data_IF_861098892123
#
_entry.id   IF_861098892123
#
_cell.length_a   1.000
_cell.length_b   1.000
_cell.length_c   1.000
_cell.angle_alpha   90.00
_cell.angle_beta   90.00
_cell.angle_gamma   90.00
#
_symmetry.space_group_name_H-M   'P 1'
#
loop_
_entity.id
_entity.type
_entity.pdbx_description
1 polymer ?
#
# COMPACT_ATOMS: atom_id res chain seq x y z
N UNK A 1 26.59 32.12 33.11
CA UNK A 1 24.98 31.34 33.01
C UNK A 1 25.34 29.74 33.62
N UNK A 2 25.24 28.76 34.46
CA UNK A 2 25.36 27.26 34.66
C UNK A 2 24.16 27.05 34.59
N UNK A 3 24.19 26.05 32.93
CA UNK A 3 22.92 25.33 32.22
C UNK A 3 22.72 24.24 33.73
N UNK A 4 21.73 23.88 34.54
CA UNK A 4 21.79 22.83 35.27
C UNK A 4 21.72 21.34 34.91
N UNK A 5 22.13 20.65 35.59
CA UNK A 5 22.05 19.02 34.96
C UNK A 5 21.14 18.60 34.51
N UNK A 6 19.65 19.26 35.03
CA UNK A 6 18.20 18.57 34.84
C UNK A 6 18.28 19.23 33.53
N UNK A 7 18.48 20.52 32.93
CA UNK A 7 18.17 20.90 31.70
C UNK A 7 18.76 20.02 30.69
N UNK A 8 19.95 19.37 30.96
CA UNK A 8 20.67 18.70 29.97
C UNK A 8 19.65 17.33 29.78
N UNK A 9 19.65 16.07 30.87
CA UNK A 9 18.72 15.59 31.27
C UNK A 9 17.13 15.86 30.40
N UNK A 10 16.39 17.05 30.63
CA UNK A 10 15.65 17.33 30.05
C UNK A 10 15.52 17.23 28.41
N UNK A 11 16.58 17.87 27.84
CA UNK A 11 16.90 17.97 26.54
C UNK A 11 17.19 16.66 26.32
N UNK A 12 18.12 15.90 26.36
CA UNK A 12 18.08 14.38 25.91
C UNK A 12 16.75 13.82 25.85
N UNK A 13 15.63 13.62 27.33
CA UNK A 13 14.79 12.98 27.19
C UNK A 13 13.91 13.31 25.78
N UNK A 14 14.24 14.75 25.61
CA UNK A 14 12.96 15.28 24.13
C UNK A 14 13.40 14.86 23.00
N UNK A 15 14.94 14.94 23.16
CA UNK A 15 15.51 14.47 21.97
C UNK A 15 15.53 12.96 21.39
N UNK A 16 15.71 12.12 22.48
CA UNK A 16 15.54 10.39 22.73
C UNK A 16 13.95 10.41 22.11
N UNK A 17 12.81 10.84 22.79
CA UNK A 17 11.49 10.72 22.18
C UNK A 17 10.85 11.25 20.65
N UNK A 18 12.07 12.30 20.20
CA UNK A 18 11.80 12.33 19.00
C UNK A 18 12.36 12.06 18.20
N UNK A 19 13.46 11.31 18.55
CA UNK A 19 14.34 10.83 17.79
C UNK A 19 13.20 8.99 17.02
N UNK A 20 12.96 8.62 18.49
CA UNK A 20 12.12 7.59 18.30
C UNK A 20 10.70 7.57 17.76
N UNK A 21 10.01 8.83 17.71
CA UNK A 21 8.56 9.01 16.68
C UNK A 21 9.22 9.01 15.57
N UNK A 22 10.14 9.79 15.23
CA UNK A 22 10.73 9.94 13.61
C UNK A 22 11.03 8.37 13.32
N UNK A 23 11.79 7.83 13.75
CA UNK A 23 12.00 5.99 13.12
C UNK A 23 10.47 5.51 13.51
N UNK A 24 9.60 5.81 14.04
CA UNK A 24 8.28 5.17 13.75
C UNK A 24 7.52 5.81 12.73
N UNK A 25 7.30 7.03 13.05
CA UNK A 25 7.08 7.58 11.78
C UNK A 25 7.18 7.42 10.14
N UNK A 26 8.94 6.92 10.19
CA UNK A 26 9.77 6.62 9.12
C UNK A 26 9.34 5.33 8.96
N UNK A 27 8.84 4.46 9.56
CA UNK A 27 8.63 3.12 8.95
C UNK A 27 7.04 3.20 8.60
N UNK A 28 6.62 3.60 9.07
CA UNK A 28 4.85 3.75 8.65
C UNK A 28 4.20 4.31 7.64
N UNK A 29 5.46 5.60 7.27
CA UNK A 29 5.69 6.01 6.30
C UNK A 29 6.01 5.20 4.63
N UNK A 30 7.43 4.34 5.20
CA UNK A 30 7.80 2.98 4.09
C UNK A 30 6.37 2.12 4.11
N UNK A 31 5.85 1.34 5.12
CA UNK A 31 4.43 0.66 5.00
C UNK A 31 3.64 0.94 4.18
N UNK A 32 3.15 2.13 4.05
CA UNK A 32 2.36 2.97 3.33
C UNK A 32 2.93 2.72 1.86
N UNK A 33 3.86 3.53 1.49
CA UNK A 33 4.44 3.76 0.25
C UNK A 33 4.74 2.63 -0.11
N UNK A 34 5.04 1.16 0.44
CA UNK A 34 4.77 -0.45 -0.19
C UNK A 34 4.11 -0.61 -0.75
N UNK A 35 2.51 -0.51 0.43
CA UNK A 35 1.43 -0.83 0.03
C UNK A 35 0.81 -0.13 -1.21
N UNK A 36 0.66 1.33 -1.86
CA UNK A 36 0.73 1.99 -2.64
C UNK A 36 1.27 1.40 -3.96
N UNK A 37 2.42 0.92 -3.71
CA UNK A 37 3.45 0.25 -4.82
C UNK A 37 2.45 -1.02 -5.13
N UNK A 38 2.22 -1.93 -4.58
CA UNK A 38 1.44 -2.77 -4.36
C UNK A 38 0.20 -2.68 -5.25
N UNK A 39 -0.60 -1.26 -4.71
CA UNK A 39 -1.72 -1.29 -5.29
C UNK A 39 -1.51 -0.91 -6.98
N UNK A 40 -0.64 -0.20 -7.22
CA UNK A 40 -0.02 0.73 -8.77
C UNK A 40 0.41 -0.69 -9.62
N UNK A 41 1.34 -1.77 -9.34
CA UNK A 41 2.06 -2.51 -9.95
C UNK A 41 0.50 -3.17 -10.28
N UNK A 42 -0.37 -3.85 -9.33
CA UNK A 42 -1.69 -4.66 -9.37
C UNK A 42 -2.70 -3.71 -10.53
N UNK A 43 -2.89 -2.46 -10.77
CA UNK A 43 -3.42 -1.98 -11.27
C UNK A 43 -2.99 -1.92 -12.77
N UNK A 44 -1.51 -1.95 -12.79
CA UNK A 44 -0.53 -1.80 -13.99
C UNK A 44 -0.48 -3.20 -14.59
N UNK A 45 -0.26 -4.46 -14.23
CA UNK A 45 -0.99 -5.57 -14.75
C UNK A 45 -2.17 -5.96 -14.89
N UNK A 46 -3.21 -5.64 -14.46
CA UNK A 46 -4.43 -5.51 -15.05
C UNK A 46 -4.86 -5.03 -16.18
N UNK A 47 -4.24 -3.93 -16.42
CA UNK A 47 -4.10 -3.16 -17.23
C UNK A 47 -3.52 -4.18 -18.69
N UNK A 48 -2.74 -4.27 -18.30
CA UNK A 48 -1.60 -4.80 -19.50
C UNK A 48 -2.66 -5.93 -20.16
N UNK A 49 -3.12 -6.95 -19.23
CA UNK A 49 -3.87 -8.17 -19.43
C UNK A 49 -5.31 -7.80 -20.21
N UNK A 50 -5.56 -6.83 -19.94
CA UNK A 50 -7.24 -6.42 -20.52
C UNK A 50 -6.61 -5.96 -21.97
N UNK A 51 -5.62 -4.87 -22.26
CA UNK A 51 -4.93 -4.63 -23.12
C UNK A 51 -4.52 -5.62 -23.75
N UNK A 52 -3.57 -6.74 -23.84
CA UNK A 52 -3.23 -7.97 -24.62
C UNK A 52 -4.56 -8.57 -24.69
N UNK A 53 -5.42 -8.71 -24.05
CA UNK A 53 -6.53 -9.44 -24.77
C UNK A 53 -6.94 -8.81 -25.91
N UNK A 54 -7.74 -7.44 -25.19
CA UNK A 54 -8.39 -6.39 -26.90
C UNK A 54 -7.25 -6.82 -28.06
N UNK A 55 -6.05 -6.96 -27.63
CA UNK A 55 -5.38 -6.60 -29.18
C UNK A 55 -4.96 -8.50 -29.59
N UNK A 56 -5.22 -9.06 -29.08
CA UNK A 56 -5.10 -10.81 -29.39
C UNK A 56 -5.56 -11.05 -30.57
N UNK A 57 -7.27 -10.53 -30.45
CA UNK A 57 -7.80 -10.80 -31.75
C UNK A 57 -7.24 -10.27 -33.32
N UNK A 58 -7.73 -10.89 -34.55
CA UNK A 58 -7.47 -10.30 -35.54
C UNK A 58 -5.53 -10.48 -35.80
N UNK A 59 -4.84 -10.99 -34.71
CA UNK A 59 -3.55 -10.73 -34.76
C UNK A 59 -2.95 -12.12 -36.19
N UNK A 60 -1.78 -12.25 -36.53
CA UNK A 60 -1.40 -13.38 -37.10
C UNK A 60 -0.56 -13.91 -35.97
N UNK A 61 -0.53 -15.37 -36.61
CA UNK A 61 -0.09 -16.47 -35.42
C UNK A 61 0.94 -15.96 -35.13
N UNK A 62 2.01 -16.10 -34.96
CA UNK A 62 3.35 -15.14 -34.67
C UNK A 62 3.56 -13.90 -33.40
N UNK A 63 2.33 -13.60 -33.85
CA UNK A 63 2.11 -12.08 -33.00
C UNK A 63 1.60 -12.33 -32.09
N UNK A 64 -0.08 -13.19 -32.42
CA UNK A 64 -0.33 -13.63 -31.12
C UNK A 64 -0.12 -14.69 -30.32
N UNK A 65 0.75 -15.20 -30.54
CA UNK A 65 1.77 -15.94 -29.67
C UNK A 65 2.70 -15.23 -28.62
N UNK A 66 3.43 -13.98 -29.23
CA UNK A 66 3.93 -12.98 -28.75
C UNK A 66 3.51 -12.64 -27.51
N UNK A 67 1.96 -12.04 -27.74
CA UNK A 67 0.78 -11.30 -27.04
C UNK A 67 0.71 -12.27 -25.83
N UNK A 68 0.26 -13.63 -25.90
CA UNK A 68 -0.09 -14.50 -25.46
C UNK A 68 0.90 -14.72 -24.13
N UNK A 69 1.99 -14.55 -24.39
CA UNK A 69 3.00 -14.76 -23.72
C UNK A 69 3.24 -13.71 -22.55
N UNK A 70 3.50 -12.38 -23.48
CA UNK A 70 3.34 -11.22 -22.39
C UNK A 70 1.98 -11.28 -21.06
N UNK A 71 0.72 -11.89 -21.70
CA UNK A 71 -0.52 -11.88 -21.12
C UNK A 71 -0.36 -12.45 -19.93
N UNK A 72 0.60 -13.88 -20.43
CA UNK A 72 0.74 -14.74 -19.45
C UNK A 72 1.58 -14.71 -17.97
N UNK A 73 3.01 -13.71 -18.99
CA UNK A 73 4.04 -13.19 -17.78
C UNK A 73 2.74 -12.29 -16.87
N UNK A 74 2.07 -11.51 -17.16
CA UNK A 74 1.22 -10.18 -16.15
C UNK A 74 0.23 -11.13 -15.70
N UNK A 75 -0.55 -11.98 -15.95
CA UNK A 75 -1.40 -12.73 -15.39
C UNK A 75 -0.56 -13.39 -13.85
N UNK A 76 0.38 -13.76 -14.38
CA UNK A 76 1.51 -14.80 -13.43
C UNK A 76 1.85 -13.77 -12.33
N UNK A 77 2.50 -12.66 -12.64
CA UNK A 77 2.50 -11.51 -11.40
C UNK A 77 1.57 -11.25 -11.06
N UNK A 78 0.21 -10.90 -11.18
CA UNK A 78 -1.26 -11.10 -10.67
C UNK A 78 -1.61 -12.50 -9.58
N UNK A 79 -0.81 -13.42 -10.27
CA UNK A 79 -1.42 -14.74 -9.48
C UNK A 79 -0.25 -14.88 -8.13
N UNK A 80 1.04 -14.27 -8.23
CA UNK A 80 2.16 -14.48 -7.35
C UNK A 80 2.13 -13.30 -6.38
N UNK A 81 1.44 -12.22 -6.83
CA UNK A 81 1.25 -10.95 -5.71
C UNK A 81 -0.46 -11.34 -5.00
N UNK A 82 -0.80 -11.63 -5.02
CA UNK A 82 -2.11 -12.67 -4.75
C UNK A 82 -1.98 -13.81 -4.50
N UNK A 83 -2.82 -14.14 -2.91
CA UNK A 83 -2.92 -15.48 -2.23
C UNK A 83 -3.71 -15.89 -3.20
N UNK A 84 -3.46 -17.23 -3.95
CA UNK A 84 -4.65 -17.45 -4.54
C UNK A 84 -5.91 -18.88 -3.81
N UNK A 85 -5.46 -18.85 -2.65
CA UNK A 85 -6.23 -19.37 -1.50
C UNK A 85 -7.06 -18.26 -1.00
N UNK A 86 -7.24 -17.04 -1.04
CA UNK A 86 -8.45 -16.35 -0.64
C UNK A 86 -9.28 -16.47 -1.33
N UNK A 87 -10.08 -16.04 -0.43
CA UNK A 87 -11.58 -16.17 -1.31
C UNK A 87 -11.62 -14.93 -2.40
N UNK A 88 -11.48 -13.85 -1.67
CA UNK A 88 -11.32 -12.03 -2.71
C UNK A 88 -10.96 -12.48 -3.63
N UNK A 89 -9.86 -12.94 -4.25
CA UNK A 89 -9.55 -12.57 -5.61
C UNK A 89 -9.82 -13.50 -6.38
N UNK A 90 -10.35 -14.95 -5.81
CA UNK A 90 -10.70 -16.11 -6.45
C UNK A 90 -11.80 -15.87 -7.48
N UNK A 91 -12.77 -14.99 -7.60
CA UNK A 91 -13.55 -14.46 -8.69
C UNK A 91 -12.99 -13.48 -9.96
N UNK A 92 -12.20 -12.78 -9.35
CA UNK A 92 -10.97 -11.60 -10.36
C UNK A 92 -10.29 -13.13 -11.72
N UNK A 93 -9.23 -13.84 -10.48
CA UNK A 93 -8.78 -14.66 -11.15
C UNK A 93 -9.26 -15.66 -12.12
N UNK A 94 -10.74 -16.39 -11.35
CA UNK A 94 -11.43 -17.17 -12.51
C UNK A 94 -11.89 -16.58 -13.81
N UNK A 95 -12.13 -15.21 -13.61
CA UNK A 95 -12.72 -13.92 -14.97
C UNK A 95 -11.51 -13.71 -16.00
N UNK A 96 -10.50 -13.81 -15.38
CA UNK A 96 -9.47 -13.42 -16.25
C UNK A 96 -8.65 -14.50 -16.50
N UNK A 97 -8.82 -16.34 -16.25
CA UNK A 97 -8.78 -17.29 -16.77
C UNK A 97 -9.78 -17.26 -18.55
N UNK A 98 -11.13 -17.26 -17.97
CA UNK A 98 -12.24 -17.07 -18.82
C UNK A 98 -11.31 -16.00 -19.79
N UNK A 99 -11.20 -14.69 -19.56
CA UNK A 99 -10.39 -13.80 -20.63
C UNK A 99 -9.31 -14.30 -21.28
N UNK A 100 -8.67 -15.14 -20.83
CA UNK A 100 -7.11 -15.38 -21.64
C UNK A 100 -8.04 -16.37 -22.60
N UNK A 101 -8.71 -17.25 -22.35
CA UNK A 101 -9.09 -18.46 -22.82
C UNK A 101 -9.80 -18.09 -24.57
N UNK A 102 -10.74 -16.43 -23.92
CA UNK A 102 -11.06 -16.47 -25.12
C UNK A 102 -10.81 -14.93 -25.87
N UNK A 103 -9.26 -14.66 -25.33
CA UNK A 103 -8.85 -13.63 -26.19
C UNK A 103 -7.97 -14.55 -27.02
N UNK A 104 -7.37 -15.82 -26.99
CA UNK A 104 -6.34 -16.60 -27.61
C UNK A 104 -7.08 -18.06 -27.93
N UNK A 105 -8.55 -17.89 -28.14
CA UNK A 105 -9.21 -18.91 -28.64
C UNK A 105 -9.15 -19.01 -30.44
N UNK A 106 -9.46 -19.74 -31.26
CA UNK A 106 -9.13 -19.33 -32.68
C UNK A 106 -11.09 -18.92 -33.01
N UNK A 107 -11.90 -19.65 -31.56
CA UNK A 107 -13.14 -19.03 -32.19
C UNK A 107 -14.02 -17.64 -31.48
N UNK A 108 -13.92 -16.42 -32.51
CA UNK A 108 -14.29 -15.29 -32.10
C UNK A 108 -15.62 -15.02 -31.58
N UNK A 109 -16.64 -15.94 -31.25
CA UNK A 109 -17.87 -16.34 -30.52
C UNK A 109 -17.93 -15.50 -29.56
N UNK A 110 -16.87 -15.32 -28.45
CA UNK A 110 -17.01 -14.95 -27.20
C UNK A 110 -16.67 -13.67 -27.35
N UNK A 111 -17.53 -12.73 -26.53
CA UNK A 111 -17.53 -11.26 -26.68
C UNK A 111 -16.51 -11.24 -25.43
N UNK A 112 -15.66 -10.22 -25.82
CA UNK A 112 -14.27 -10.04 -24.80
C UNK A 112 -14.98 -8.64 -23.93
N UNK A 113 -15.52 -8.27 -23.94
CA UNK A 113 -15.95 -6.56 -23.54
C UNK A 113 -16.47 -6.92 -22.24
N UNK A 114 -17.30 -8.19 -22.05
CA UNK A 114 -18.53 -8.62 -20.75
C UNK A 114 -17.35 -9.19 -19.95
N UNK A 115 -16.04 -9.95 -20.78
CA UNK A 115 -15.39 -10.47 -19.37
C UNK A 115 -14.07 -9.46 -18.82
N UNK A 116 -13.91 -8.69 -19.50
CA UNK A 116 -12.72 -7.44 -19.28
C UNK A 116 -14.01 -6.59 -18.67
N UNK A 117 -14.90 -6.53 -19.19
CA UNK A 117 -15.59 -5.01 -17.98
C UNK A 117 -16.06 -5.88 -16.81
N UNK A 118 -15.87 -7.33 -16.75
CA UNK A 118 -16.43 -7.81 -14.97
C UNK A 118 -14.59 -7.93 -14.56
N UNK A 119 -13.56 -8.27 -15.53
CA UNK A 119 -12.61 -8.09 -14.74
C UNK A 119 -12.10 -6.61 -14.02
N UNK A 120 -12.73 -5.46 -14.41
CA UNK A 120 -12.48 -4.00 -13.99
C UNK A 120 -13.21 -4.23 -12.81
N UNK A 121 -14.49 -4.49 -12.86
CA UNK A 121 -15.50 -4.22 -12.01
C UNK A 121 -15.26 -5.20 -10.72
N UNK A 122 -15.07 -6.17 -10.78
CA UNK A 122 -14.59 -7.07 -9.55
C UNK A 122 -13.45 -6.53 -9.11
N UNK A 123 -12.26 -5.93 -9.82
CA UNK A 123 -11.02 -5.57 -9.15
C UNK A 123 -10.67 -4.11 -8.72
N UNK A 124 -11.89 -3.42 -9.17
CA UNK A 124 -12.01 -2.14 -8.59
C UNK A 124 -12.74 -1.85 -7.29
N UNK A 125 -13.83 -3.24 -6.71
CA UNK A 125 -14.31 -3.08 -5.73
C UNK A 125 -13.38 -3.60 -4.33
N UNK A 126 -12.29 -4.24 -4.98
CA UNK A 126 -11.04 -4.96 -4.38
C UNK A 126 -10.15 -3.83 -4.13
N UNK A 127 -9.47 -3.47 -5.26
CA UNK A 127 -8.65 -2.18 -5.04
C UNK A 127 -8.92 -1.29 -4.40
N UNK A 128 -10.26 -0.62 -4.32
CA UNK A 128 -11.06 0.24 -3.59
C UNK A 128 -11.29 -0.20 -2.20
N UNK A 129 -11.32 -1.03 -1.56
CA UNK A 129 -11.37 -1.64 -0.70
C UNK A 129 -9.97 -1.81 0.39
N UNK A 130 -8.76 -2.19 -0.47
CA UNK A 130 -7.41 -2.15 -0.15
C UNK A 130 -6.95 -0.50 0.20
N UNK A 131 -7.13 0.41 -1.26
CA UNK A 131 -6.96 1.61 -0.77
C UNK A 131 -7.58 2.40 0.07
N UNK A 132 -8.54 1.92 0.29
CA UNK A 132 -9.55 2.44 1.93
C UNK A 132 -8.39 2.08 3.49
N UNK A 133 -8.76 0.92 3.18
CA UNK A 133 -7.10 0.48 4.33
C UNK A 133 -6.23 1.62 4.14
N UNK A 134 -5.45 1.69 3.12
CA UNK A 134 -4.10 2.60 3.08
C UNK A 134 -4.44 3.94 3.34
N UNK A 135 -5.59 4.29 2.97
CA UNK A 135 -6.00 6.04 3.58
C UNK A 135 -6.51 5.70 4.75
N UNK A 136 -7.12 5.09 5.30
CA UNK A 136 -7.17 4.78 7.07
C UNK A 136 -6.21 5.57 7.50
N UNK A 137 -5.24 5.20 7.42
CA UNK A 137 -3.61 5.49 7.59
C UNK A 137 -3.29 4.21 8.99
N UNK A 138 -2.07 4.12 9.25
CA UNK A 138 -1.49 3.25 10.22
C UNK A 138 -2.26 3.92 11.72
N UNK A 139 -2.55 3.31 12.80
CA UNK A 139 -2.91 3.35 14.04
C UNK A 139 -1.94 4.32 14.58
N UNK A 140 -0.71 3.73 14.76
CA UNK A 140 0.72 4.57 16.05
C UNK A 140 0.63 6.07 14.77
N UNK A 141 0.43 6.48 13.46
CA UNK A 141 0.69 8.01 13.15
C UNK A 141 -0.27 9.04 13.98
N UNK A 142 -1.32 8.58 14.05
CA UNK A 142 -2.40 9.10 14.76
C UNK A 142 -1.62 9.17 16.35
N UNK A 143 -1.35 8.46 16.89
CA UNK A 143 -0.97 8.26 18.22
C UNK A 143 0.53 8.80 18.05
N UNK A 144 1.31 8.38 17.42
CA UNK A 144 2.29 9.67 17.69
C UNK A 144 2.27 11.13 17.43
N UNK A 145 1.65 11.94 16.90
CA UNK A 145 1.23 12.85 16.38
C UNK A 145 0.93 13.68 17.33
N UNK A 146 0.15 12.85 18.42
CA UNK A 146 -1.06 13.41 19.49
C UNK A 146 0.21 13.29 20.56
N UNK A 147 0.81 12.09 20.79
CA UNK A 147 1.57 11.77 21.81
C UNK A 147 2.88 12.53 22.11
N UNK A 148 3.61 13.40 20.97
CA UNK A 148 4.76 14.41 21.04
C UNK A 148 4.05 15.50 21.93
N UNK A 149 3.51 16.67 21.64
CA UNK A 149 3.05 17.93 22.46
C UNK A 149 3.05 17.40 23.80
N UNK A 150 1.76 16.92 24.22
CA UNK A 150 1.72 16.24 25.68
C UNK A 150 2.92 15.96 26.51
N UNK A 151 4.11 15.21 25.88
CA UNK A 151 5.53 14.89 26.22
C UNK A 151 6.06 15.93 26.59
N UNK A 152 6.26 16.43 25.29
CA UNK A 152 7.01 17.93 25.77
C UNK A 152 6.56 18.69 26.74
N UNK A 153 5.37 18.74 27.32
CA UNK A 153 4.67 20.12 28.14
C UNK A 153 5.27 19.38 29.58
N UNK A 154 4.98 18.20 29.43
CA UNK A 154 5.25 17.47 30.94
C UNK A 154 6.55 17.44 31.25
N UNK A 155 7.46 17.26 30.53
CA UNK A 155 8.85 17.39 30.61
C UNK A 155 8.99 19.27 31.04
N UNK A 156 8.77 19.86 30.25
CA UNK A 156 8.50 21.35 30.34
C UNK A 156 8.02 21.93 31.83
N UNK A 157 7.10 20.92 32.38
CA UNK A 157 6.78 21.35 33.40
C UNK A 157 7.55 20.90 34.48
N UNK A 158 7.96 19.55 34.77
CA UNK A 158 8.30 18.79 35.53
C UNK A 158 9.73 19.73 36.14
N UNK A 159 10.68 20.31 35.21
CA UNK A 159 11.90 20.87 34.83
C UNK A 159 11.26 22.23 35.82
N UNK A 160 10.28 22.68 35.38
CA UNK A 160 10.24 24.20 35.88
C UNK A 160 10.18 23.87 37.32
N UNK A 161 8.67 23.03 37.57
CA UNK A 161 8.29 22.75 39.58
C UNK A 161 9.72 22.12 40.15
N UNK A 162 10.94 21.61 39.06
CA UNK A 162 12.09 20.86 40.00
C UNK A 162 13.00 22.37 40.62
N UNK A 163 12.95 23.35 39.87
CA UNK A 163 13.28 24.55 40.33
C UNK A 163 13.15 25.08 41.42
N UNK A 164 11.85 25.10 41.10
CA UNK A 164 10.77 26.11 42.24
C UNK A 164 11.40 25.36 43.47
N UNK A 165 11.45 24.08 43.78
CA UNK A 165 11.24 23.35 45.01
C UNK A 165 13.32 23.31 45.48
N UNK A 166 14.12 23.44 44.85
CA UNK A 166 15.59 24.10 45.13
C UNK A 166 15.84 25.94 45.79
N UNK A 167 14.88 26.60 45.49
CA UNK A 167 15.24 28.06 44.97
C UNK A 167 14.35 28.66 47.04
N UNK A 168 13.09 26.80 47.42
CA UNK A 168 12.33 27.59 48.46
C UNK A 168 13.02 26.38 49.86
N UNK A 169 14.01 25.85 49.85
CA UNK A 169 14.97 25.45 51.53
C UNK A 169 15.95 26.02 51.26
#
# INVERSE_FOLDING_TARGET
MTVTAAAYIGAAVIAASAAFIGVVIGKEQKTTEFRQDWINAQRSDLALVLALANNARGKKPGKQAEARVAFDEALNRIRLRENPTKEEWKSVLKTLDRLRNAAFSYSFEVDLTVDSSRVIALSQQLLKAEWTRVRAGETWFKIAKWMLPPMVLIVGLALAYGKGFIYLG
#
